data_IF_657007541732
#
_entry.id   IF_657007541732
#
_cell.length_a   1.000
_cell.length_b   1.000
_cell.length_c   1.000
_cell.angle_alpha   90.00
_cell.angle_beta   90.00
_cell.angle_gamma   90.00
#
_symmetry.space_group_name_H-M   'P 1'
#
loop_
_entity.id
_entity.type
_entity.pdbx_description
1 polymer ?
#
# COMPACT_ATOMS: atom_id res chain seq x y z
N UNK A 1 56.39 -23.86 15.02
CA UNK A 1 55.69 -23.10 13.91
C UNK A 1 54.20 -23.20 13.39
N UNK A 2 53.12 -23.04 14.18
CA UNK A 2 51.66 -23.11 14.25
C UNK A 2 51.29 -22.22 12.64
N UNK A 3 50.65 -22.25 11.98
CA UNK A 3 50.18 -21.52 11.09
C UNK A 3 48.54 -21.39 11.58
N UNK A 4 48.44 -19.73 12.32
CA UNK A 4 47.17 -19.61 12.50
C UNK A 4 46.22 -19.38 10.86
N UNK A 5 45.04 -20.74 10.76
CA UNK A 5 44.09 -20.27 9.94
C UNK A 5 43.13 -19.35 10.32
N UNK A 6 43.10 -18.25 9.21
CA UNK A 6 42.06 -16.59 9.11
C UNK A 6 40.98 -17.26 8.89
N UNK A 7 40.11 -17.30 9.43
CA UNK A 7 38.82 -17.39 9.40
C UNK A 7 38.16 -16.29 9.60
N UNK A 8 38.05 -15.66 7.65
CA UNK A 8 37.28 -14.66 7.63
C UNK A 8 35.95 -14.95 8.29
N UNK A 9 35.17 -13.97 9.28
CA UNK A 9 34.30 -14.15 9.77
C UNK A 9 32.99 -13.25 8.70
N UNK A 10 32.51 -13.50 7.93
CA UNK A 10 31.61 -12.45 6.81
C UNK A 10 30.74 -12.32 8.13
N UNK A 11 31.09 -10.54 8.08
CA UNK A 11 30.27 -9.44 9.18
C UNK A 11 29.01 -10.03 8.53
N UNK A 12 27.47 -9.45 9.53
CA UNK A 12 26.48 -9.15 9.10
C UNK A 12 26.52 -8.10 7.77
N UNK A 13 25.48 -8.73 6.85
CA UNK A 13 25.41 -8.38 5.34
C UNK A 13 25.15 -7.14 5.36
N UNK A 14 25.16 -5.51 5.00
CA UNK A 14 24.78 -4.76 4.84
C UNK A 14 22.79 -4.51 4.73
N UNK A 15 21.92 -4.13 5.40
CA UNK A 15 20.77 -3.82 5.49
C UNK A 15 21.04 -2.93 3.87
N UNK A 16 20.13 -3.55 2.88
CA UNK A 16 19.95 -3.28 1.68
C UNK A 16 19.44 -1.71 1.85
N UNK A 17 20.21 -0.72 1.43
CA UNK A 17 19.70 0.74 1.06
C UNK A 17 18.67 0.88 -0.33
N UNK A 18 17.96 1.99 -0.35
CA UNK A 18 17.15 2.72 -1.32
C UNK A 18 17.74 2.45 -2.68
N UNK A 19 19.25 2.86 -2.95
CA UNK A 19 20.09 2.63 -4.06
C UNK A 19 20.32 0.53 -4.63
N UNK A 20 20.65 -0.20 -3.34
CA UNK A 20 20.10 -1.45 -3.88
C UNK A 20 19.31 -1.92 -3.72
N UNK A 21 17.51 -1.41 -3.68
CA UNK A 21 16.45 -1.72 -3.61
C UNK A 21 15.78 -1.25 -5.80
N UNK A 22 16.87 -0.33 -6.29
CA UNK A 22 16.25 0.45 -7.03
C UNK A 22 17.28 -0.38 -8.44
N UNK A 23 18.52 -0.33 -8.04
CA UNK A 23 19.14 -1.62 -8.78
C UNK A 23 18.39 -2.93 -9.18
N UNK A 24 17.61 -3.82 -8.54
CA UNK A 24 16.64 -5.04 -7.88
C UNK A 24 15.35 -4.87 -9.21
N UNK A 25 15.40 -3.26 -9.28
CA UNK A 25 13.97 -3.35 -10.33
C UNK A 25 14.47 -3.22 -11.76
N UNK A 26 13.72 -3.96 -12.38
CA UNK A 26 13.97 -4.11 -13.99
C UNK A 26 13.15 -3.28 -14.53
N UNK A 27 13.17 -2.33 -15.54
CA UNK A 27 11.90 -1.36 -16.28
C UNK A 27 11.99 -2.02 -17.63
N UNK A 28 11.13 -3.01 -17.85
CA UNK A 28 10.70 -3.74 -19.44
C UNK A 28 10.78 -2.42 -20.19
N UNK A 29 11.61 -2.99 -21.17
CA UNK A 29 10.77 -1.81 -22.76
C UNK A 29 9.96 -2.05 -23.84
N UNK A 30 9.15 -3.63 -23.59
CA UNK A 30 8.43 -4.70 -24.43
C UNK A 30 7.02 -4.46 -23.74
N UNK A 31 6.55 -3.73 -22.39
CA UNK A 31 5.65 -3.88 -21.46
C UNK A 31 5.23 -5.32 -20.78
N UNK A 32 4.54 -5.67 -20.52
CA UNK A 32 4.67 -6.82 -19.63
C UNK A 32 4.58 -8.38 -20.48
N UNK A 33 5.41 -9.21 -19.72
CA UNK A 33 5.73 -10.24 -20.55
C UNK A 33 4.72 -11.52 -20.40
N UNK A 34 3.23 -11.31 -19.81
CA UNK A 34 2.07 -11.57 -20.09
C UNK A 34 0.79 -10.79 -20.01
N UNK A 35 -0.01 -10.91 -20.68
CA UNK A 35 -1.36 -10.01 -21.61
C UNK A 35 -2.13 -10.80 -20.11
N UNK A 36 -2.08 -12.24 -19.66
CA UNK A 36 -3.14 -12.22 -18.65
C UNK A 36 -3.23 -11.84 -17.46
N UNK A 37 -4.29 -11.88 -16.49
CA UNK A 37 -4.43 -11.37 -15.25
C UNK A 37 -3.40 -12.35 -14.18
N UNK A 38 -2.48 -13.11 -14.82
CA UNK A 38 -1.57 -13.85 -13.81
C UNK A 38 -0.06 -13.43 -14.13
N UNK A 39 0.75 -12.76 -13.50
CA UNK A 39 1.93 -12.65 -13.79
C UNK A 39 3.38 -13.42 -13.67
N UNK A 40 3.74 -13.57 -14.78
CA UNK A 40 4.91 -14.34 -14.59
C UNK A 40 6.10 -14.41 -13.85
N UNK A 41 6.60 -15.08 -13.40
CA UNK A 41 7.80 -14.88 -11.96
C UNK A 41 8.62 -14.31 -11.91
N UNK A 42 9.10 -13.56 -13.48
CA UNK A 42 10.05 -12.27 -13.70
C UNK A 42 9.12 -11.07 -12.94
N UNK A 43 8.12 -10.96 -13.63
CA UNK A 43 6.98 -9.69 -13.35
C UNK A 43 6.66 -9.89 -11.70
N UNK A 44 6.24 -10.94 -11.11
CA UNK A 44 6.13 -11.37 -9.68
C UNK A 44 7.72 -10.65 -9.12
N UNK A 45 8.37 -11.33 -9.03
CA UNK A 45 9.32 -10.64 -8.49
C UNK A 45 10.19 -9.10 -8.74
N UNK A 46 9.82 -8.87 -10.31
CA UNK A 46 9.70 -7.39 -10.23
C UNK A 46 9.10 -6.65 -9.32
N UNK A 47 7.66 -6.80 -9.64
CA UNK A 47 7.10 -6.50 -8.80
C UNK A 47 7.18 -5.99 -7.02
N UNK A 48 7.99 -6.91 -6.66
CA UNK A 48 8.21 -7.12 -4.92
C UNK A 48 9.43 -6.25 -5.18
N UNK A 49 10.25 -5.91 -5.95
CA UNK A 49 11.35 -5.48 -5.30
C UNK A 49 10.77 -3.82 -5.80
N UNK A 50 9.94 -3.66 -6.55
CA UNK A 50 8.88 -2.32 -6.77
C UNK A 50 8.56 -1.80 -5.10
N UNK A 51 7.45 -2.39 -4.63
CA UNK A 51 6.99 -2.45 -3.54
C UNK A 51 8.12 -2.57 -2.39
N UNK A 52 8.96 -3.03 -2.20
CA UNK A 52 10.28 -3.19 -1.68
C UNK A 52 10.85 -1.15 -1.35
N UNK A 53 11.04 -1.18 -2.46
CA UNK A 53 11.22 0.48 -3.00
C UNK A 53 10.54 1.55 -2.61
N UNK A 54 9.58 0.98 -2.90
CA UNK A 54 8.06 2.41 -2.13
C UNK A 54 8.08 2.29 -1.12
N UNK A 55 8.34 1.08 -0.31
CA UNK A 55 8.19 0.84 0.95
C UNK A 55 9.04 1.89 2.05
N UNK A 56 10.61 1.59 1.40
CA UNK A 56 11.33 1.91 1.59
C UNK A 56 11.67 3.50 1.70
N UNK A 57 10.91 4.05 0.59
CA UNK A 57 10.75 5.49 0.99
C UNK A 57 9.51 6.09 1.53
N UNK A 58 8.24 4.73 1.84
CA UNK A 58 6.98 5.08 2.96
C UNK A 58 8.02 4.99 4.02
N UNK A 59 9.18 4.29 4.51
CA UNK A 59 9.52 4.31 6.12
C UNK A 59 10.52 6.07 6.29
N UNK A 60 10.89 6.05 4.71
CA UNK A 60 12.07 7.15 5.15
C UNK A 60 11.61 8.82 5.52
N UNK A 61 10.44 8.90 5.73
CA UNK A 61 9.66 10.63 6.01
C UNK A 61 9.96 10.31 7.15
N UNK A 62 9.94 10.18 8.23
CA UNK A 62 10.23 10.84 9.51
C UNK A 62 11.64 11.44 9.66
N UNK A 63 12.85 10.37 8.69
CA UNK A 63 14.04 10.27 9.06
C UNK A 63 14.52 11.57 8.35
N UNK A 64 13.47 12.07 7.43
CA UNK A 64 13.24 13.15 6.71
C UNK A 64 12.70 14.68 7.67
N UNK A 65 12.09 14.13 8.16
CA UNK A 65 10.90 15.04 8.96
C UNK A 65 12.14 15.73 10.23
N UNK A 66 12.78 14.56 10.89
CA UNK A 66 13.82 15.02 11.34
C UNK A 66 14.82 15.86 11.31
N UNK A 67 15.74 15.42 9.96
CA UNK A 67 16.27 15.77 9.19
C UNK A 67 16.42 17.23 8.88
N UNK A 68 15.42 17.54 8.88
CA UNK A 68 14.79 18.90 8.18
C UNK A 68 14.20 19.82 9.36
N UNK A 69 13.65 19.40 10.42
CA UNK A 69 13.81 19.82 11.89
C UNK A 69 14.92 20.47 12.16
N UNK A 70 16.24 19.25 12.22
CA UNK A 70 17.98 19.62 12.50
C UNK A 70 18.41 20.69 11.82
N UNK A 71 18.01 20.82 10.58
CA UNK A 71 18.26 22.06 9.52
C UNK A 71 17.76 23.46 9.88
N UNK A 72 15.91 22.88 10.32
CA UNK A 72 15.34 24.99 9.97
C UNK A 72 15.86 25.43 11.70
N UNK A 73 15.89 24.62 12.83
CA UNK A 73 16.44 25.04 13.81
C UNK A 73 17.65 25.39 14.05
N UNK A 74 18.94 24.37 13.70
CA UNK A 74 20.07 25.09 13.05
C UNK A 74 20.41 25.90 12.00
N UNK A 75 19.34 26.39 11.67
CA UNK A 75 19.52 26.79 10.55
C UNK A 75 20.65 26.68 9.40
N UNK A 76 20.91 25.42 9.27
CA UNK A 76 22.17 24.90 8.77
C UNK A 76 22.44 25.47 6.83
N UNK A 77 20.90 25.45 6.55
CA UNK A 77 20.77 26.39 5.24
C UNK A 77 21.46 27.31 4.73
N UNK A 78 21.86 28.25 5.85
CA UNK A 78 22.10 29.38 5.54
C UNK A 78 23.59 30.33 5.14
N UNK A 79 24.10 28.56 4.99
CA UNK A 79 25.59 28.71 4.05
C UNK A 79 25.40 29.31 2.38
N UNK A 80 23.95 28.65 1.88
CA UNK A 80 23.68 28.52 0.66
C UNK A 80 22.28 28.83 0.03
N UNK A 81 21.51 29.15 1.18
CA UNK A 81 20.06 29.97 1.21
C UNK A 81 19.38 30.82 1.77
N UNK A 82 19.03 31.88 1.29
CA UNK A 82 18.49 32.86 2.22
C UNK A 82 17.32 32.47 3.39
N UNK A 83 16.29 31.65 2.88
CA UNK A 83 15.32 30.92 3.90
C UNK A 83 15.36 29.32 3.86
N UNK A 84 14.84 28.82 4.71
CA UNK A 84 14.21 27.59 5.24
C UNK A 84 13.24 27.18 3.90
N UNK A 85 12.33 28.02 3.52
CA UNK A 85 11.37 27.89 2.20
C UNK A 85 12.39 27.86 1.33
N UNK A 86 13.37 28.40 0.64
CA UNK A 86 14.15 28.48 -0.53
C UNK A 86 14.86 27.34 -0.35
N UNK A 87 15.50 26.64 0.90
CA UNK A 87 16.26 25.37 1.10
C UNK A 87 15.15 23.95 0.96
N UNK A 88 13.77 24.33 1.16
CA UNK A 88 12.99 23.28 0.69
C UNK A 88 13.17 23.23 -0.63
N UNK A 89 12.41 24.12 -1.02
CA UNK A 89 12.54 24.47 -2.69
C UNK A 89 13.23 24.06 -3.48
N UNK A 90 14.24 24.98 -3.66
CA UNK A 90 15.45 24.77 -4.52
C UNK A 90 16.24 23.39 -4.58
N UNK A 91 16.45 22.96 -2.97
CA UNK A 91 17.58 21.78 -2.62
C UNK A 91 16.59 20.73 -3.09
N UNK A 92 15.23 20.40 -2.42
CA UNK A 92 14.48 19.08 -2.60
C UNK A 92 12.93 19.27 -3.16
N UNK A 93 12.47 20.38 -3.95
CA UNK A 93 11.85 20.41 -5.04
C UNK A 93 10.15 19.89 -3.81
N UNK A 94 10.56 20.57 -2.49
CA UNK A 94 9.73 20.46 -1.94
C UNK A 94 8.88 21.80 -1.56
N UNK A 95 7.58 21.97 -1.21
CA UNK A 95 6.97 22.87 -0.47
C UNK A 95 7.37 23.16 1.34
N UNK A 96 7.57 24.12 1.56
CA UNK A 96 7.64 24.54 3.22
C UNK A 96 6.56 23.45 3.58
N UNK A 97 5.54 23.82 3.47
CA UNK A 97 3.77 23.20 3.98
C UNK A 97 3.99 21.57 4.05
N UNK A 98 4.87 20.86 2.83
CA UNK A 98 5.12 19.28 3.15
C UNK A 98 6.01 19.58 4.07
N UNK A 99 7.41 19.99 4.29
CA UNK A 99 8.21 19.98 4.69
C UNK A 99 8.06 20.17 6.59
N UNK A 100 7.16 20.64 6.65
CA UNK A 100 6.47 21.20 8.11
C UNK A 100 5.53 20.35 8.29
N UNK A 101 4.65 19.48 7.55
CA UNK A 101 4.22 18.01 7.93
C UNK A 101 4.76 16.99 8.38
N UNK A 102 6.12 16.87 7.53
CA UNK A 102 6.97 15.72 7.94
C UNK A 102 7.63 16.39 9.21
N UNK A 103 8.04 17.45 9.69
CA UNK A 103 8.25 17.49 10.98
C UNK A 103 7.48 17.81 11.97
N UNK A 104 6.56 17.64 11.64
CA UNK A 104 5.31 17.84 13.12
C UNK A 104 4.88 16.23 13.14
N UNK A 105 4.99 15.35 11.90
CA UNK A 105 4.94 13.55 11.99
C UNK A 105 5.74 13.09 12.58
N UNK A 106 7.17 13.57 12.70
CA UNK A 106 8.57 12.55 12.75
C UNK A 106 8.98 11.50 14.25
N UNK A 107 8.36 13.04 15.58
CA UNK A 107 8.27 12.22 16.53
C UNK A 107 7.87 11.12 17.01
N UNK A 108 6.24 11.21 16.70
CA UNK A 108 5.40 9.92 16.63
C UNK A 108 5.38 8.85 15.63
N UNK A 109 5.94 9.63 15.05
CA UNK A 109 6.22 7.81 13.67
C UNK A 109 7.52 6.97 13.82
N UNK A 110 8.53 7.60 14.70
CA UNK A 110 9.61 7.23 14.98
C UNK A 110 9.06 6.17 16.40
N UNK A 111 8.62 6.50 17.52
CA UNK A 111 7.87 6.13 18.61
C UNK A 111 7.10 4.60 18.33
N UNK A 112 5.94 5.14 17.01
CA UNK A 112 5.24 4.42 16.61
C UNK A 112 5.98 2.68 15.80
N UNK A 113 6.73 3.61 15.40
CA UNK A 113 8.05 2.74 14.28
C UNK A 113 8.43 1.37 15.22
N UNK A 114 8.88 1.59 16.65
CA UNK A 114 9.30 0.50 17.66
C UNK A 114 8.04 -0.17 18.32
N UNK A 115 6.55 0.17 17.66
CA UNK A 115 5.48 -0.60 17.95
C UNK A 115 5.23 -1.22 17.19
N UNK A 116 5.28 -1.04 15.22
CA UNK A 116 4.46 -1.47 14.42
C UNK A 116 4.96 -2.67 14.40
N UNK A 117 4.02 -3.60 13.86
CA UNK A 117 4.30 -4.83 13.19
C UNK A 117 4.81 -5.03 11.55
N UNK A 118 4.30 -3.47 11.30
CA UNK A 118 4.51 -3.27 9.58
C UNK A 118 5.05 -1.83 9.95
N UNK A 119 6.04 -1.20 8.92
CA UNK A 119 6.41 -0.62 8.23
C UNK A 119 5.02 0.67 7.84
N UNK A 120 5.23 1.89 8.85
CA UNK A 120 4.18 2.99 8.86
C UNK A 120 4.52 3.58 7.73
N UNK A 121 3.45 4.61 7.25
CA UNK A 121 3.45 5.49 6.58
C UNK A 121 2.68 6.72 7.03
N UNK A 122 3.13 8.10 6.37
CA UNK A 122 2.68 9.24 6.53
C UNK A 122 1.24 9.21 6.59
N UNK A 123 0.15 8.66 6.29
CA UNK A 123 -1.01 8.25 6.14
C UNK A 123 -1.63 8.04 7.39
N UNK A 124 -1.05 7.21 7.79
CA UNK A 124 -1.11 6.31 8.85
C UNK A 124 -0.92 7.31 10.12
N UNK A 125 0.31 7.84 10.23
CA UNK A 125 0.77 9.34 11.58
C UNK A 125 -0.24 10.02 11.71
N UNK A 126 -0.64 10.84 10.47
CA UNK A 126 -1.32 11.93 10.25
C UNK A 126 -2.42 12.17 10.91
N UNK A 127 -3.77 11.25 10.90
CA UNK A 127 -4.67 11.29 11.87
C UNK A 127 -4.06 11.37 13.34
N UNK A 128 -3.26 10.60 14.00
CA UNK A 128 -2.94 10.84 15.41
C UNK A 128 -2.42 11.97 15.74
N UNK A 129 -2.14 12.90 14.84
CA UNK A 129 -1.10 13.66 15.22
C UNK A 129 -2.21 14.74 16.68
N UNK A 130 -3.31 15.09 15.51
CA UNK A 130 -4.33 15.93 16.46
C UNK A 130 -4.24 15.11 17.72
N UNK A 131 -4.50 14.14 18.10
CA UNK A 131 -5.17 13.29 19.09
C UNK A 131 -3.72 13.36 20.34
N UNK A 132 -2.10 13.40 19.46
CA UNK A 132 -1.12 13.50 20.34
C UNK A 132 -0.29 14.62 21.05
N UNK A 133 -1.13 15.85 20.11
CA UNK A 133 -1.12 17.55 20.38
C UNK A 133 -1.93 17.50 21.41
N UNK A 134 -3.26 16.97 21.53
CA UNK A 134 -4.26 16.98 22.41
C UNK A 134 -4.26 16.73 23.61
N UNK A 135 -3.63 15.09 23.80
CA UNK A 135 -3.61 14.55 24.75
C UNK A 135 -2.33 13.92 25.07
N UNK A 136 -1.25 14.26 24.32
CA UNK A 136 -0.18 13.34 24.65
C UNK A 136 0.13 12.21 23.71
N UNK A 137 1.62 12.17 22.95
CA UNK A 137 2.06 11.08 22.34
C UNK A 137 1.76 9.43 23.00
N UNK A 138 1.34 9.19 24.39
CA UNK A 138 1.13 8.05 24.72
C UNK A 138 -0.20 7.25 24.33
N UNK A 139 -0.93 8.95 24.40
CA UNK A 139 -2.77 8.29 24.19
C UNK A 139 -2.69 8.27 22.38
N UNK A 140 -1.76 8.50 21.62
CA UNK A 140 -1.82 8.14 20.47
C UNK A 140 -1.22 6.85 20.13
N UNK A 141 -0.02 6.72 20.91
CA UNK A 141 0.48 5.17 20.74
C UNK A 141 -0.95 4.12 21.01
N UNK A 142 -1.33 4.45 22.53
CA UNK A 142 -2.27 3.68 22.59
C UNK A 142 -3.25 2.96 21.97
N UNK A 143 -4.21 4.18 21.58
CA UNK A 143 -4.93 4.15 20.24
C UNK A 143 -4.36 2.95 18.98
N UNK A 144 -3.40 3.47 18.64
CA UNK A 144 -2.65 2.94 17.48
C UNK A 144 -2.43 1.23 17.67
N UNK A 145 -2.20 0.79 19.04
CA UNK A 145 -2.04 -0.47 19.17
C UNK A 145 -3.27 -1.12 19.07
N UNK A 146 -4.27 -0.79 19.80
CA UNK A 146 -5.63 -1.38 20.15
C UNK A 146 -5.79 -1.25 18.56
N UNK A 147 -5.86 -0.71 17.00
CA UNK A 147 -6.28 -0.32 15.94
C UNK A 147 -5.32 -1.75 15.59
N UNK A 148 -4.29 -1.74 15.58
CA UNK A 148 -3.13 -2.36 14.93
C UNK A 148 -3.21 -3.92 15.70
N UNK A 149 -4.01 -4.30 16.64
CA UNK A 149 -4.14 -5.61 17.37
C UNK A 149 -4.75 -5.95 16.85
N UNK A 150 -6.23 -5.11 16.02
CA UNK A 150 -7.86 -5.23 15.95
C UNK A 150 -8.66 -5.81 14.65
N UNK A 151 -9.89 -6.47 14.56
CA UNK A 151 -9.80 -7.09 13.25
C UNK A 151 -9.96 -6.76 11.68
N UNK A 152 -9.76 -5.16 12.01
CA UNK A 152 -9.45 -4.60 10.65
C UNK A 152 -8.30 -3.57 10.45
N UNK A 153 -7.70 -3.55 9.39
CA UNK A 153 -6.15 -3.33 9.08
C UNK A 153 -5.77 -1.94 9.04
N UNK A 154 -5.27 -1.74 9.92
CA UNK A 154 -4.58 0.07 10.31
C UNK A 154 -4.89 0.93 9.24
N UNK A 155 -5.33 0.83 8.61
CA UNK A 155 -5.61 2.00 7.58
C UNK A 155 -5.91 3.69 7.93
N UNK A 156 -5.00 4.41 7.40
CA UNK A 156 -5.45 5.84 7.68
C UNK A 156 -6.43 6.15 7.48
N UNK A 157 -7.75 5.62 7.55
CA UNK A 157 -9.34 6.45 7.19
C UNK A 157 -9.66 5.28 8.46
N UNK A 158 -9.06 3.98 9.14
CA UNK A 158 -9.60 3.10 10.44
C UNK A 158 -9.10 4.35 11.29
N UNK A 159 -7.75 4.74 11.50
CA UNK A 159 -6.94 5.36 12.59
C UNK A 159 -7.72 6.95 12.79
N UNK A 160 -8.19 7.44 11.59
CA UNK A 160 -9.11 8.75 11.58
C UNK A 160 -10.46 8.44 12.10
N UNK A 161 -10.76 7.70 11.94
CA UNK A 161 -12.56 6.78 12.23
C UNK A 161 -12.09 6.58 14.15
N UNK A 162 -10.83 5.81 14.57
CA UNK A 162 -11.01 5.51 15.84
C UNK A 162 -10.69 6.72 16.48
N UNK A 163 -9.45 7.58 16.28
CA UNK A 163 -9.85 8.69 17.27
C UNK A 163 -11.15 9.57 16.98
N UNK A 164 -12.26 9.91 16.08
CA UNK A 164 -12.97 10.34 16.04
C UNK A 164 -13.74 9.69 17.21
N UNK A 165 -14.01 8.46 17.17
CA UNK A 165 -15.09 7.51 18.37
C UNK A 165 -14.20 7.80 19.67
N UNK A 166 -13.34 8.52 20.20
CA UNK A 166 -12.69 8.66 21.08
C UNK A 166 -14.16 9.69 21.99
N UNK A 167 -14.18 9.45 23.33
CA UNK A 167 -15.02 10.65 24.26
C UNK A 167 -14.38 11.52 23.99
N UNK A 168 -15.08 12.67 24.06
CA UNK A 168 -14.93 14.15 25.07
C UNK A 168 -14.51 14.13 26.37
N UNK A 169 -13.53 14.73 26.17
CA UNK A 169 -12.47 15.03 27.91
C UNK A 169 -11.46 14.75 27.51
N UNK A 170 -10.88 14.60 28.85
CA UNK A 170 -9.49 13.97 28.96
C UNK A 170 -9.55 12.30 28.78
N UNK A 171 -8.39 12.33 27.93
CA UNK A 171 -7.99 10.88 27.87
C UNK A 171 -7.67 10.14 28.85
N UNK A 172 -8.43 9.02 29.43
CA UNK A 172 -8.50 8.00 29.96
C UNK A 172 -8.41 6.34 29.04
N UNK A 173 -7.41 5.66 29.23
CA UNK A 173 -6.97 4.61 28.24
C UNK A 173 -7.97 3.46 28.89
N UNK A 174 -8.27 3.19 29.76
CA UNK A 174 -9.40 1.93 29.63
C UNK A 174 -10.03 2.53 28.91
N UNK A 175 -11.26 3.70 28.98
CA UNK A 175 -12.35 4.02 28.47
C UNK A 175 -11.99 3.88 26.78
N UNK A 176 -10.62 4.87 26.53
CA UNK A 176 -10.47 5.34 24.97
C UNK A 176 -10.22 3.67 24.18
N UNK A 177 -9.76 2.90 24.88
CA UNK A 177 -9.57 1.31 24.54
C UNK A 177 -11.02 0.54 24.38
N UNK A 178 -12.02 0.75 25.07
CA UNK A 178 -13.14 0.35 24.74
C UNK A 178 -14.22 0.99 23.53
N UNK A 179 -13.78 2.33 23.40
CA UNK A 179 -14.21 2.85 22.21
C UNK A 179 -13.63 2.58 21.07
N UNK A 180 -12.58 2.40 21.15
CA UNK A 180 -11.54 2.27 19.88
C UNK A 180 -11.98 0.66 19.34
N UNK A 181 -12.00 -0.02 20.16
CA UNK A 181 -12.78 -1.47 20.12
C UNK A 181 -14.06 -2.00 19.40
N UNK A 182 -14.97 -0.67 20.02
CA UNK A 182 -16.36 -0.80 19.90
C UNK A 182 -16.36 -0.15 18.25
N UNK A 183 -15.80 0.77 17.50
CA UNK A 183 -15.58 0.98 16.64
C UNK A 183 -15.10 -0.10 15.72
N UNK A 184 -13.79 -0.72 16.05
CA UNK A 184 -13.47 -1.76 15.08
C UNK A 184 -14.42 -2.65 15.02
N UNK A 185 -14.99 -3.01 15.90
CA UNK A 185 -16.23 -3.96 15.79
C UNK A 185 -16.80 -3.35 14.77
N UNK A 186 -18.09 -2.51 14.55
CA UNK A 186 -18.46 -1.92 13.61
C UNK A 186 -18.30 -2.06 12.44
N UNK A 187 -16.82 -1.03 12.14
CA UNK A 187 -16.14 -1.40 10.93
C UNK A 187 -15.90 -3.09 10.56
N UNK A 188 -15.67 -3.60 11.40
CA UNK A 188 -15.69 -4.96 11.00
C UNK A 188 -16.91 -6.14 10.32
N UNK A 189 -17.57 -5.62 10.94
CA UNK A 189 -19.22 -6.00 10.53
C UNK A 189 -19.82 -5.79 9.49
N UNK A 190 -19.53 -4.16 9.06
CA UNK A 190 -19.70 -3.14 8.01
C UNK A 190 -19.29 -3.84 6.84
N UNK A 191 -17.69 -4.37 6.97
CA UNK A 191 -17.13 -5.18 6.35
C UNK A 191 -17.86 -6.50 5.42
N UNK A 192 -17.96 -6.97 6.63
CA UNK A 192 -18.53 -8.57 6.26
C UNK A 192 -20.45 -8.29 5.36
N UNK A 193 -20.90 -7.19 5.87
CA UNK A 193 -22.30 -7.35 4.86
C UNK A 193 -21.90 -6.41 3.57
N UNK A 194 -20.85 -5.49 3.66
CA UNK A 194 -20.72 -5.29 2.11
C UNK A 194 -19.87 -6.11 1.42
N UNK A 195 -19.69 -7.18 1.79
CA UNK A 195 -18.30 -8.67 1.27
C UNK A 195 -19.78 -8.71 0.27
N UNK A 196 -21.04 -9.05 0.98
CA UNK A 196 -22.15 -9.55 0.35
C UNK A 196 -22.88 -9.29 -0.57
N UNK A 197 -22.87 -7.77 -0.71
CA UNK A 197 -23.00 -6.81 -1.80
C UNK A 197 -22.04 -6.45 -2.84
N UNK A 198 -20.62 -6.57 -2.77
CA UNK A 198 -19.85 -6.95 -3.86
C UNK A 198 -20.01 -8.21 -4.06
N UNK A 199 -20.45 -9.16 -4.46
CA UNK A 199 -21.03 -10.77 -5.07
C UNK A 199 -21.74 -10.25 -5.90
N UNK A 200 -23.43 -9.30 -5.53
CA UNK A 200 -23.95 -8.95 -6.31
C UNK A 200 -23.37 -8.19 -7.60
N UNK A 201 -22.64 -6.99 -7.08
CA UNK A 201 -21.97 -5.95 -8.33
C UNK A 201 -20.92 -6.85 -8.63
N UNK A 202 -20.04 -7.93 -8.10
CA UNK A 202 -19.26 -8.42 -8.90
C UNK A 202 -19.80 -9.39 -10.37
N UNK A 203 -21.34 -10.17 -9.83
CA UNK A 203 -22.38 -10.40 -11.10
C UNK A 203 -22.36 -9.39 -12.16
N UNK A 204 -22.88 -8.35 -11.70
CA UNK A 204 -23.40 -6.99 -12.49
C UNK A 204 -21.84 -6.83 -13.37
N UNK A 205 -20.58 -7.25 -12.78
CA UNK A 205 -19.05 -6.54 -13.36
C UNK A 205 -18.85 -7.61 -14.38
N UNK A 206 -19.19 -9.09 -13.63
CA UNK A 206 -18.97 -10.08 -14.91
C UNK A 206 -19.79 -10.42 -15.99
N UNK A 207 -21.07 -9.88 -16.22
CA UNK A 207 -21.75 -9.64 -17.00
C UNK A 207 -21.56 -8.39 -18.20
N UNK A 208 -21.15 -7.59 -17.43
CA UNK A 208 -20.59 -6.59 -18.39
C UNK A 208 -19.43 -6.48 -19.16
N UNK A 209 -18.51 -7.81 -18.48
CA UNK A 209 -17.15 -8.42 -18.90
C UNK A 209 -17.40 -9.36 -20.25
N UNK A 210 -18.20 -10.46 -19.74
CA UNK A 210 -19.07 -11.28 -20.71
C UNK A 210 -19.48 -10.48 -21.98
N UNK A 211 -20.62 -9.50 -22.06
CA UNK A 211 -20.64 -8.66 -23.06
C UNK A 211 -19.86 -8.14 -24.04
N UNK A 212 -18.37 -7.51 -22.87
CA UNK A 212 -17.43 -7.01 -23.62
C UNK A 212 -16.36 -7.94 -24.70
N UNK A 213 -16.90 -9.30 -24.36
CA UNK A 213 -15.87 -10.49 -24.89
C UNK A 213 -16.54 -10.76 -25.90
N UNK A 214 -17.62 -10.09 -26.32
CA UNK A 214 -18.37 -10.92 -27.82
C UNK A 214 -19.12 -9.43 -28.15
N UNK A 215 -18.50 -8.13 -28.63
CA UNK A 215 -19.14 -6.84 -28.76
C UNK A 215 -19.72 -7.21 -29.65
N UNK A 216 -21.08 -7.16 -30.17
CA UNK A 216 -21.76 -7.43 -31.25
C UNK A 216 -22.12 -6.17 -32.21
N UNK A 217 -21.62 -5.10 -32.00
CA UNK A 217 -21.67 -4.00 -32.72
C UNK A 217 -20.56 -4.03 -33.85
N UNK A 218 -19.45 -4.73 -33.31
CA UNK A 218 -18.39 -4.88 -33.90
C UNK A 218 -18.54 -6.32 -34.63
N UNK A 219 -19.31 -7.38 -34.66
CA UNK A 219 -19.66 -8.03 -34.99
C UNK A 219 -20.59 -8.04 -36.50
N UNK A 220 -21.69 -7.53 -35.99
CA UNK A 220 -22.58 -6.76 -36.94
C UNK A 220 -22.21 -6.12 -38.14
N UNK A 221 -20.66 -5.42 -37.88
CA UNK A 221 -20.21 -4.51 -38.35
C UNK A 221 -19.60 -5.47 -39.98
N UNK A 222 -18.50 -6.04 -39.05
CA UNK A 222 -17.62 -7.50 -39.85
C UNK A 222 -18.91 -8.29 -40.69
N UNK A 223 -20.07 -8.38 -40.32
CA UNK A 223 -20.83 -9.57 -40.81
C UNK A 223 -21.33 -9.09 -42.39
N UNK A 224 -21.41 -7.36 -42.37
CA UNK A 224 -21.56 -6.57 -43.80
C UNK A 224 -20.75 -7.04 -44.69
N UNK A 225 -19.61 -7.11 -44.54
CA UNK A 225 -18.35 -7.78 -45.18
C UNK A 225 -18.04 -8.95 -45.64
N UNK A 226 -17.71 -9.90 -44.56
CA UNK A 226 -17.54 -10.98 -44.60
C UNK A 226 -18.22 -11.72 -43.42
N UNK A 227 -19.45 -12.38 -44.07
CA UNK A 227 -20.47 -12.76 -42.85
C UNK A 227 -19.68 -14.31 -42.55
N UNK A 228 -18.61 -15.13 -43.55
CA UNK A 228 -18.44 -16.14 -43.09
C UNK A 228 -17.07 -15.96 -41.91
N UNK A 229 -16.50 -15.52 -42.26
CA UNK A 229 -15.17 -14.90 -41.19
C UNK A 229 -15.38 -14.62 -40.03
N UNK A 230 -16.93 -14.16 -39.83
CA UNK A 230 -17.57 -13.61 -38.06
C UNK A 230 -17.84 -14.97 -37.98
N UNK A 231 -18.62 -16.10 -38.07
CA UNK A 231 -18.95 -17.28 -37.47
C UNK A 231 -17.67 -18.14 -37.54
N UNK A 232 -16.24 -17.96 -38.26
CA UNK A 232 -15.29 -18.69 -38.04
C UNK A 232 -14.89 -18.30 -36.62
N UNK A 233 -14.82 -17.16 -36.10
CA UNK A 233 -14.08 -16.23 -35.38
C UNK A 233 -15.03 -16.88 -34.25
N UNK A 234 -16.62 -16.42 -34.09
CA UNK A 234 -17.41 -17.33 -32.81
C UNK A 234 -17.01 -18.88 -32.60
N UNK A 235 -16.96 -19.33 -33.62
CA UNK A 235 -16.85 -21.24 -33.31
C UNK A 235 -15.88 -21.26 -32.79
N UNK A 236 -14.25 -20.06 -32.65
CA UNK A 236 -13.11 -20.18 -32.44
C UNK A 236 -13.16 -19.93 -31.07
N UNK A 237 -14.19 -18.66 -30.63
CA UNK A 237 -14.36 -18.47 -29.22
C UNK A 237 -14.74 -19.63 -28.74
N UNK A 238 -15.53 -19.90 -29.01
CA UNK A 238 -16.74 -21.22 -28.40
C UNK A 238 -15.81 -22.17 -28.16
N UNK A 239 -14.91 -23.31 -28.44
CA UNK A 239 -13.81 -23.59 -29.07
C UNK A 239 -13.01 -23.25 -27.37
N UNK A 240 -12.93 -22.25 -27.08
CA UNK A 240 -12.01 -21.73 -26.42
C UNK A 240 -12.66 -21.63 -24.98
N UNK A 241 -13.77 -21.26 -25.05
CA UNK A 241 -14.57 -21.40 -23.66
C UNK A 241 -14.88 -22.55 -23.20
N UNK A 242 -15.02 -23.44 -24.28
CA UNK A 242 -15.04 -25.15 -23.23
C UNK A 242 -13.60 -25.78 -23.22
N UNK A 243 -12.59 -25.57 -24.09
CA UNK A 243 -11.23 -25.84 -22.95
C UNK A 243 -11.06 -25.13 -21.59
N UNK A 244 -11.49 -23.75 -21.77
CA UNK A 244 -10.85 -23.34 -20.41
C UNK A 244 -12.29 -24.00 -19.16
N UNK A 245 -13.78 -23.90 -19.69
CA UNK A 245 -14.57 -24.93 -18.63
C UNK A 245 -14.23 -26.41 -18.60
N UNK A 246 -13.36 -26.93 -19.57
CA UNK A 246 -12.26 -28.10 -18.85
C UNK A 246 -11.29 -28.60 -18.03
N UNK A 247 -10.45 -27.24 -17.93
CA UNK A 247 -9.37 -27.33 -17.56
C UNK A 247 -9.78 -26.25 -15.84
N UNK A 248 -10.87 -25.45 -15.96
CA UNK A 248 -11.25 -24.96 -14.78
C UNK A 248 -12.68 -25.22 -13.64
N UNK A 249 -13.63 -26.14 -14.47
CA UNK A 249 -14.46 -27.02 -13.64
C UNK A 249 -13.89 -28.30 -13.69
N UNK A 250 -14.21 -29.15 -12.59
CA UNK A 250 -13.99 -30.53 -12.60
C UNK A 250 -14.81 -31.40 -12.77
N UNK A 251 -15.16 -32.28 -13.67
CA UNK A 251 -16.41 -33.08 -13.79
C UNK A 251 -16.88 -33.47 -12.84
N UNK A 252 -18.16 -33.89 -12.64
CA UNK A 252 -18.92 -34.36 -12.26
C UNK A 252 -18.52 -35.51 -11.50
N UNK A 253 -17.82 -35.79 -9.69
CA UNK A 253 -17.30 -37.22 -9.39
C UNK A 253 -18.60 -38.17 -9.70
N UNK A 254 -18.27 -38.78 -10.83
CA UNK A 254 -19.26 -40.28 -10.72
C UNK A 254 -19.12 -41.00 -9.38
N UNK A 255 -20.45 -41.46 -9.10
CA UNK A 255 -20.88 -42.30 -8.25
C UNK A 255 -20.13 -42.98 -7.12
#
# INVERSE_FOLDING_TARGET
>A
MGARRNLTVEGPRRPKGIVDLAQEIHLSERGPLTTTDVLAVDEQRNLLACEAAIEALKAAFWAAGKALEAVREGRLYRGQFSSFDDYCLQRWDIQRDYADKLIRAWRLAEQLHGLAERKLNEGQVRPLLGLAKAQGEDAAKAVFVVVQNGPVPATGAVLSGAVKALPKGPFVQKTAVAHVEAYLAMVAAEKQQDGGKRSSAAEVSLETRVQRAVPMDWLRELAKTNPAGVVEFLDAVQRQVEKARGELVPGPTAG
#
